data_IF_796014796025
#
_entry.id   IF_796014796025
#
_cell.length_a   1.000
_cell.length_b   1.000
_cell.length_c   1.000
_cell.angle_alpha   90.00
_cell.angle_beta   90.00
_cell.angle_gamma   90.00
#
_symmetry.space_group_name_H-M   'P 1'
#
loop_
_entity.id
_entity.type
_entity.pdbx_description
1 polymer ?
#
# COMPACT_ATOMS: atom_id res chain seq x y z
N UNK A 1 -7.50 10.64 3.49
CA UNK A 1 -8.18 11.79 3.31
C UNK A 1 -7.49 12.40 2.08
N UNK A 2 -6.09 13.09 2.08
CA UNK A 2 -5.23 12.89 0.73
C UNK A 2 -5.76 11.93 -0.18
N UNK A 3 -5.15 10.79 -0.13
CA UNK A 3 -5.42 9.41 -0.50
C UNK A 3 -6.69 9.33 -1.67
N UNK A 4 -7.85 9.23 -0.90
CA UNK A 4 -9.06 9.18 -1.81
C UNK A 4 -9.24 10.55 -2.50
N UNK A 5 -8.61 11.67 -2.12
CA UNK A 5 -8.88 12.94 -2.87
C UNK A 5 -8.36 12.74 -4.26
N UNK A 6 -7.24 12.25 -4.58
CA UNK A 6 -6.30 12.12 -5.29
C UNK A 6 -6.77 10.65 -6.28
N UNK A 7 -7.50 9.92 -5.35
CA UNK A 7 -7.77 8.51 -6.46
C UNK A 7 -9.26 8.99 -7.26
N UNK A 8 -10.03 9.85 -6.38
CA UNK A 8 -10.89 10.49 -7.16
C UNK A 8 -10.24 11.59 -8.27
N UNK A 9 -9.33 12.51 -8.09
CA UNK A 9 -9.39 13.12 -8.91
C UNK A 9 -8.69 12.30 -10.31
N UNK A 10 -7.69 11.16 -10.01
CA UNK A 10 -7.72 10.62 -11.40
C UNK A 10 -8.98 9.40 -11.67
N UNK A 11 -9.94 9.74 -11.12
CA UNK A 11 -11.07 9.28 -11.73
C UNK A 11 -10.55 7.35 -11.06
N UNK A 12 -9.66 6.88 -10.59
CA UNK A 12 -8.87 5.52 -10.25
C UNK A 12 -10.05 4.79 -9.24
N UNK A 13 -10.80 3.46 -10.01
CA UNK A 13 -11.48 2.71 -9.02
C UNK A 13 -10.57 2.38 -7.45
N UNK A 14 -11.13 1.94 -6.65
CA UNK A 14 -10.40 1.34 -5.25
C UNK A 14 -9.19 0.39 -5.65
N UNK A 15 -9.95 -0.40 -6.52
CA UNK A 15 -8.90 -1.62 -7.04
C UNK A 15 -7.86 -1.70 -8.08
N UNK A 16 -7.89 -0.20 -8.24
CA UNK A 16 -7.14 0.35 -8.88
C UNK A 16 -5.79 1.42 -8.54
N UNK A 17 -6.14 1.38 -7.61
CA UNK A 17 -5.18 1.88 -6.03
C UNK A 17 -4.23 0.73 -4.73
N UNK A 18 -3.24 1.46 -5.14
CA UNK A 18 -1.84 0.66 -4.36
C UNK A 18 -1.78 1.61 -3.41
N UNK A 19 -1.13 1.46 -2.08
CA UNK A 19 -0.34 1.97 -0.93
C UNK A 19 0.39 1.12 -0.06
N UNK A 20 1.83 2.05 -0.43
CA UNK A 20 2.54 1.71 0.24
C UNK A 20 3.24 1.82 1.53
N UNK A 21 4.02 1.37 2.50
CA UNK A 21 4.46 1.93 3.79
C UNK A 21 4.86 1.10 4.61
N UNK A 22 5.53 1.99 5.60
CA UNK A 22 6.67 0.75 6.60
C UNK A 22 5.81 1.07 7.98
N UNK A 23 5.38 2.43 8.35
CA UNK A 23 4.94 2.92 9.71
C UNK A 23 3.53 2.45 10.11
N UNK A 24 3.04 2.38 11.00
CA UNK A 24 1.64 2.27 11.60
C UNK A 24 0.81 3.69 11.10
N UNK A 25 1.39 4.80 10.89
CA UNK A 25 0.75 5.67 10.39
C UNK A 25 -0.15 5.57 8.79
N UNK A 26 1.12 4.74 8.16
CA UNK A 26 -0.05 4.40 6.68
C UNK A 26 -1.36 3.35 6.99
N UNK A 27 -1.72 2.49 8.11
CA UNK A 27 -2.91 1.94 8.36
C UNK A 27 -3.98 2.44 7.61
N UNK A 28 -4.41 3.67 7.71
CA UNK A 28 -5.75 4.27 7.83
C UNK A 28 -5.41 4.26 6.22
N UNK A 29 -4.35 4.50 5.69
CA UNK A 29 -4.46 5.04 4.12
C UNK A 29 -3.86 3.62 3.58
N UNK A 30 -4.00 2.40 3.80
CA UNK A 30 -3.40 1.24 3.86
C UNK A 30 -5.11 0.22 3.44
N UNK A 31 -5.81 0.69 4.64
CA UNK A 31 -6.99 -0.02 4.65
C UNK A 31 -8.10 0.75 3.77
N UNK A 32 -7.71 2.26 3.16
CA UNK A 32 -8.63 2.80 2.22
C UNK A 32 -8.67 2.15 0.74
N UNK A 33 -6.89 1.72 0.63
CA UNK A 33 -6.50 1.32 -1.11
C UNK A 33 -6.78 -0.20 -1.47
N UNK A 34 -7.09 -0.55 -2.18
CA UNK A 34 -7.00 -1.76 -2.85
C UNK A 34 -6.26 -2.70 -2.85
N UNK A 35 -4.92 -2.45 -2.97
CA UNK A 35 -3.61 -3.13 -2.73
C UNK A 35 -3.10 -2.80 -1.69
N UNK A 36 -2.45 -2.92 -0.41
CA UNK A 36 -1.73 -2.27 0.26
C UNK A 36 -0.40 -3.50 0.68
N UNK A 37 0.62 -2.45 0.52
CA UNK A 37 2.37 -3.25 0.63
C UNK A 37 2.75 -2.84 1.98
N UNK A 38 3.26 -3.48 2.67
CA UNK A 38 4.33 -2.95 4.04
C UNK A 38 5.15 -3.36 3.10
N UNK A 39 6.85 -2.31 3.13
CA UNK A 39 8.00 -1.90 3.36
C UNK A 39 8.08 -2.10 4.05
N UNK A 40 9.43 -3.24 4.04
CA UNK A 40 10.63 -3.37 5.26
C UNK A 40 9.39 -2.49 6.78
N UNK A 41 8.34 -3.33 6.93
CA UNK A 41 7.06 -2.58 7.96
C UNK A 41 7.73 -3.40 9.04
N UNK A 42 7.07 -2.71 10.06
CA UNK A 42 6.99 -3.55 11.49
C UNK A 42 5.99 -4.38 11.42
N UNK A 43 6.05 -5.31 12.88
CA UNK A 43 5.28 -6.58 12.30
C UNK A 43 3.77 -6.43 12.51
N UNK A 44 3.61 -5.44 13.32
CA UNK A 44 1.96 -4.73 13.80
C UNK A 44 1.42 -4.14 11.66
N UNK A 45 2.09 -3.70 11.14
CA UNK A 45 2.30 -3.58 9.94
C UNK A 45 1.65 -4.40 8.88
N UNK A 46 2.35 -5.44 8.93
CA UNK A 46 2.86 -6.44 7.91
C UNK A 46 1.66 -7.43 8.27
N UNK A 47 1.02 -7.45 9.23
CA UNK A 47 -0.19 -8.38 9.91
C UNK A 47 -1.36 -7.27 9.17
N UNK A 48 -1.27 -6.45 8.99
CA UNK A 48 -2.63 -5.53 8.22
C UNK A 48 -2.19 -4.88 6.81
N UNK A 49 -1.22 -5.25 6.08
CA UNK A 49 -1.04 -5.35 4.96
C UNK A 49 -1.35 -6.30 4.01
N UNK A 50 -2.03 -6.28 3.18
CA UNK A 50 -1.94 -6.94 1.81
C UNK A 50 -0.78 -8.01 1.48
N UNK A 51 0.39 -7.78 1.50
CA UNK A 51 1.69 -8.29 1.35
C UNK A 51 2.23 -7.31 2.21
N UNK A 52 3.39 -8.41 1.86
CA UNK A 52 5.41 -7.50 2.79
C UNK A 52 5.79 -7.91 1.66
N UNK A 53 6.61 -6.53 1.61
CA UNK A 53 8.11 -6.77 1.45
C UNK A 53 8.96 -7.09 2.09
N UNK A 54 10.01 -7.75 2.53
CA UNK A 54 11.23 -7.81 3.44
C UNK A 54 12.69 -7.64 3.44
N UNK A 55 12.57 -8.12 2.00
CA UNK A 55 13.92 -8.16 1.98
C UNK A 55 14.34 -8.01 0.60
N UNK A 56 13.28 -7.63 -0.23
CA UNK A 56 13.70 -6.78 -1.88
C UNK A 56 13.86 -4.92 -1.58
N UNK A 57 14.24 -4.79 -2.57
CA UNK A 57 14.09 -3.50 -2.60
C UNK A 57 12.69 -3.11 -3.34
N UNK A 58 12.21 -1.49 -3.16
CA UNK A 58 11.28 -0.91 -3.54
C UNK A 58 10.94 -1.35 -5.01
N UNK A 59 11.58 -1.71 -6.03
CA UNK A 59 11.70 -2.32 -7.37
C UNK A 59 10.64 -4.05 -7.16
N UNK A 60 11.47 -4.37 -6.08
CA UNK A 60 9.70 -5.40 -6.29
C UNK A 60 8.67 -5.29 -6.27
N UNK A 61 8.13 -4.20 -5.58
CA UNK A 61 6.61 -3.79 -5.96
C UNK A 61 6.44 -4.35 -7.54
N UNK A 62 7.00 -3.87 -8.67
CA UNK A 62 6.75 -4.06 -10.00
C UNK A 62 6.34 -5.77 -10.07
N UNK A 63 6.74 -6.46 -9.88
CA UNK A 63 6.58 -7.93 -9.44
C UNK A 63 5.50 -8.36 -9.19
N UNK A 64 4.60 -7.71 -8.51
CA UNK A 64 3.50 -7.92 -7.96
C UNK A 64 2.71 -7.80 -9.01
N UNK A 65 2.22 -7.12 -10.14
CA UNK A 65 1.83 -6.10 -10.86
C UNK A 65 2.11 -7.09 -11.97
N UNK A 66 2.88 -7.86 -12.36
CA UNK A 66 3.08 -8.35 -14.31
C UNK A 66 1.99 -9.42 -14.54
#
# INVERSE_FOLDING_TARGET
AKFRAVAKELKARKEQTVAIGDGANDLKTMAEAGVSIAFHAKPVVRAQASCALNWSGLDGVVNLFE
#
